data_IF_191061059655
#
_entry.id   IF_191061059655
#
_cell.length_a   1.000
_cell.length_b   1.000
_cell.length_c   1.000
_cell.angle_alpha   90.00
_cell.angle_beta   90.00
_cell.angle_gamma   90.00
#
_symmetry.space_group_name_H-M   'P 1'
#
loop_
_entity.id
_entity.type
_entity.pdbx_description
1 polymer ?
#
# COMPACT_ATOMS: atom_id res chain seq x y z
N UNK A 1 2.68 -31.56 -2.79
CA UNK A 1 1.35 -32.16 -2.51
C UNK A 1 1.54 -32.21 -1.05
N UNK A 2 0.74 -30.62 -0.53
CA UNK A 2 -0.48 -30.50 -1.06
C UNK A 2 -0.74 -29.36 -0.79
N UNK A 3 -1.55 -28.17 -1.66
CA UNK A 3 -1.86 -27.22 -1.87
C UNK A 3 -3.44 -27.03 -1.31
N UNK A 4 -2.57 -26.23 0.19
CA UNK A 4 -3.87 -25.44 0.77
C UNK A 4 -4.86 -24.23 0.17
N UNK A 5 -5.82 -25.04 -0.29
CA UNK A 5 -7.06 -24.79 -0.86
C UNK A 5 -7.21 -23.15 -0.17
N UNK A 6 -6.38 -21.68 -0.36
CA UNK A 6 -7.14 -20.77 0.30
C UNK A 6 -8.44 -20.30 -0.07
N UNK A 7 -9.65 -20.38 0.63
CA UNK A 7 -11.02 -20.17 0.48
C UNK A 7 -11.18 -18.81 0.70
N UNK A 8 -11.06 -18.05 -0.35
CA UNK A 8 -11.02 -16.32 -0.81
C UNK A 8 -12.16 -15.88 -0.13
N UNK A 9 -12.39 -15.87 1.12
CA UNK A 9 -13.25 -14.96 1.70
C UNK A 9 -14.38 -14.51 0.93
N UNK A 10 -15.29 -14.62 0.77
CA UNK A 10 -16.94 -13.33 0.41
C UNK A 10 -16.52 -12.03 1.37
N UNK A 11 -15.92 -10.96 0.83
CA UNK A 11 -15.99 -9.48 1.90
C UNK A 11 -17.69 -9.01 1.45
N UNK A 12 -18.02 -8.85 1.76
CA UNK A 12 -19.17 -8.48 1.93
C UNK A 12 -20.14 -7.34 2.77
N UNK A 13 -18.67 -5.90 3.06
CA UNK A 13 -19.28 -5.00 3.71
C UNK A 13 -19.95 -3.43 3.19
N UNK A 14 -20.95 -3.06 3.93
CA UNK A 14 -21.56 -1.80 3.30
C UNK A 14 -20.72 -0.65 3.51
N UNK A 15 -20.45 0.22 2.53
CA UNK A 15 -19.84 1.71 2.46
C UNK A 15 -19.93 2.24 3.69
N UNK A 16 -21.10 2.42 4.26
CA UNK A 16 -21.10 2.93 5.76
C UNK A 16 -20.23 2.36 6.66
N UNK A 17 -20.18 1.23 6.98
CA UNK A 17 -19.47 0.37 7.95
C UNK A 17 -17.86 -0.47 7.40
N UNK A 18 -17.27 0.40 6.24
CA UNK A 18 -16.46 0.03 5.74
C UNK A 18 -15.05 0.36 6.52
N UNK A 19 -13.88 -0.40 6.79
CA UNK A 19 -12.72 -0.18 7.71
C UNK A 19 -12.03 0.77 7.02
N UNK A 20 -11.74 1.18 5.99
CA UNK A 20 -10.70 1.98 5.25
C UNK A 20 -11.81 2.92 5.10
N UNK A 21 -12.40 3.16 5.01
CA UNK A 21 -13.22 4.62 4.76
C UNK A 21 -12.39 6.48 5.37
N UNK A 22 -12.08 5.88 6.49
CA UNK A 22 -11.63 7.21 7.28
C UNK A 22 -10.43 7.65 6.28
N UNK A 23 -9.68 6.75 5.58
CA UNK A 23 -8.53 7.27 4.58
C UNK A 23 -9.16 7.30 3.21
N UNK A 24 -9.95 6.44 2.63
CA UNK A 24 -10.11 6.09 1.31
C UNK A 24 -10.61 7.10 0.42
N UNK A 25 -10.76 7.17 -0.49
CA UNK A 25 -11.87 7.79 -1.76
C UNK A 25 -13.34 8.34 -0.96
N UNK A 26 -13.76 7.82 -0.39
CA UNK A 26 -15.31 7.68 -0.39
C UNK A 26 -15.16 8.65 1.25
N UNK A 27 -14.14 8.80 1.82
CA UNK A 27 -14.28 9.73 3.19
C UNK A 27 -14.44 10.70 3.80
N UNK A 28 -14.81 11.54 2.78
CA UNK A 28 -16.17 12.70 2.63
C UNK A 28 -17.52 12.59 2.08
N UNK A 29 -17.87 11.48 1.76
CA UNK A 29 -19.13 11.10 1.16
C UNK A 29 -20.21 10.49 2.43
N UNK A 30 -21.10 11.85 2.23
CA UNK A 30 -22.19 11.77 3.17
C UNK A 30 -23.13 10.13 2.98
N UNK A 31 -24.25 10.20 3.47
CA UNK A 31 -25.10 8.71 3.84
C UNK A 31 -25.66 8.68 2.16
N UNK A 32 -26.30 9.34 1.31
CA UNK A 32 -26.97 9.44 0.05
C UNK A 32 -25.75 8.96 -1.08
N UNK A 33 -24.84 9.79 -0.80
CA UNK A 33 -23.69 9.50 -1.55
C UNK A 33 -22.95 8.17 -1.73
N UNK A 34 -22.75 7.62 -0.04
CA UNK A 34 -22.63 5.95 0.15
C UNK A 34 -23.56 5.23 -0.50
N UNK A 35 -24.69 5.29 -0.44
CA UNK A 35 -25.92 4.36 -1.00
C UNK A 35 -25.61 4.52 -2.58
N UNK A 36 -25.29 5.63 -3.07
CA UNK A 36 -25.26 5.47 -4.69
C UNK A 36 -23.71 4.73 -4.93
N UNK A 37 -22.58 5.08 -4.23
CA UNK A 37 -21.16 4.18 -4.33
C UNK A 37 -21.62 2.48 -3.71
N UNK A 38 -22.51 2.33 -2.70
CA UNK A 38 -22.82 0.93 -2.80
C UNK A 38 -23.36 0.16 -4.38
N UNK A 39 -24.13 1.05 -4.59
CA UNK A 39 -24.89 0.68 -5.80
C UNK A 39 -23.95 0.15 -6.90
N UNK A 40 -22.73 0.71 -7.19
CA UNK A 40 -22.04 0.75 -8.39
C UNK A 40 -20.61 -0.06 -7.71
N UNK A 41 -20.81 -0.26 -6.66
CA UNK A 41 -19.56 -0.77 -5.91
C UNK A 41 -19.77 -2.83 -6.18
N UNK A 42 -18.58 -3.27 -6.07
CA UNK A 42 -18.49 -4.89 -6.05
C UNK A 42 -17.22 -5.01 -5.46
N UNK A 43 -16.73 -6.11 -5.21
CA UNK A 43 -15.52 -6.75 -4.55
C UNK A 43 -14.69 -7.53 -4.89
N UNK A 44 -13.75 -7.39 -5.59
CA UNK A 44 -12.69 -8.43 -5.94
C UNK A 44 -11.40 -8.74 -4.90
N UNK A 45 -10.73 -10.21 -4.96
CA UNK A 45 -10.16 -10.97 -4.02
C UNK A 45 -9.10 -11.31 -5.36
N UNK A 46 -7.99 -11.38 -4.63
CA UNK A 46 -6.93 -11.49 -5.34
C UNK A 46 -6.07 -12.90 -4.69
N UNK A 47 -5.29 -14.02 -4.81
CA UNK A 47 -4.55 -14.71 -4.20
C UNK A 47 -3.02 -13.68 -4.47
N UNK A 48 -2.24 -13.90 -3.33
CA UNK A 48 -0.59 -13.59 -3.59
C UNK A 48 -0.12 -13.99 -4.94
N UNK A 49 0.48 -13.17 -5.58
CA UNK A 49 1.16 -13.52 -6.94
C UNK A 49 0.38 -13.21 -7.84
N UNK A 50 -1.21 -12.79 -7.60
CA UNK A 50 -2.13 -13.06 -9.00
C UNK A 50 -2.06 -11.42 -9.43
N UNK A 51 -1.77 -11.48 -10.46
CA UNK A 51 -2.14 -9.90 -11.55
C UNK A 51 -3.75 -9.38 -10.82
N UNK A 52 -3.37 -8.41 -11.25
CA UNK A 52 -4.79 -7.55 -10.92
C UNK A 52 -4.88 -6.55 -12.15
N UNK A 53 -3.90 -6.05 -12.75
CA UNK A 53 -4.39 -5.45 -14.27
C UNK A 53 -3.04 -5.61 -14.63
N UNK A 54 -2.83 -5.45 -15.80
CA UNK A 54 -1.47 -5.30 -16.32
C UNK A 54 -1.66 -4.19 -17.87
N UNK A 55 -0.17 -3.47 -17.26
CA UNK A 55 0.11 -1.90 -18.14
C UNK A 55 -0.85 -2.09 -19.67
N UNK A 56 -1.38 -1.13 -19.73
CA UNK A 56 -1.98 -0.95 -20.62
C UNK A 56 -3.25 -1.46 -21.14
N UNK A 57 -3.67 -2.47 -20.06
CA UNK A 57 -4.96 -2.75 -20.22
C UNK A 57 -6.23 -1.82 -20.00
N UNK A 58 -7.33 -2.10 -20.25
CA UNK A 58 -8.94 -1.16 -20.07
C UNK A 58 -9.33 -1.13 -18.72
N UNK A 59 -9.24 -0.43 -18.05
CA UNK A 59 -9.49 -0.39 -16.36
C UNK A 59 -10.56 0.54 -16.78
N UNK A 60 -11.96 -0.53 -16.43
CA UNK A 60 -13.16 -0.21 -16.62
C UNK A 60 -14.01 -0.15 -14.74
N UNK A 61 -12.97 0.12 -14.57
CA UNK A 61 -13.21 0.25 -12.76
C UNK A 61 -11.96 1.12 -12.21
N UNK A 62 -12.28 1.38 -10.93
CA UNK A 62 -11.55 2.50 -9.85
C UNK A 62 -11.77 1.63 -8.61
N UNK A 63 -11.06 1.40 -7.83
CA UNK A 63 -10.60 0.87 -6.57
C UNK A 63 -9.61 1.34 -5.90
N UNK A 64 -10.16 0.35 -4.66
CA UNK A 64 -9.48 0.72 -3.65
C UNK A 64 -8.93 -0.61 -2.83
N UNK A 65 -7.54 -0.69 -2.37
CA UNK A 65 -7.17 -1.60 -1.24
C UNK A 65 -8.07 -1.90 -0.03
N UNK A 66 -9.13 -3.15 0.30
CA UNK A 66 -9.60 -2.79 1.66
C UNK A 66 -8.74 -3.37 2.46
N UNK A 67 -8.09 -4.81 2.01
CA UNK A 67 -7.29 -5.44 3.12
C UNK A 67 -6.00 -6.36 1.95
N UNK A 68 -5.05 -6.55 2.86
CA UNK A 68 -3.89 -6.94 1.70
C UNK A 68 -3.01 -5.54 1.54
N UNK A 69 -2.35 -6.00 0.26
CA UNK A 69 -0.78 -5.56 -0.03
C UNK A 69 -0.51 -5.65 -1.98
N UNK A 70 -1.06 -4.45 -2.63
CA UNK A 70 -0.51 -5.18 -3.65
C UNK A 70 1.19 -4.06 -4.62
N UNK A 71 0.80 -4.49 -5.31
CA UNK A 71 2.84 -3.38 -5.96
C UNK A 71 2.34 -3.18 -7.32
N UNK A 72 3.20 -2.19 -7.66
CA UNK A 72 2.54 -1.08 -8.83
C UNK A 72 4.32 -1.56 -9.13
N UNK A 73 4.26 -2.59 -10.48
CA UNK A 73 5.77 -2.18 -11.73
C UNK A 73 5.21 -1.79 -12.86
N UNK A 74 6.69 -1.31 -12.96
CA UNK A 74 6.78 -1.11 -14.81
C UNK A 74 7.89 -2.63 -15.53
N UNK A 75 7.45 -2.56 -16.69
CA UNK A 75 8.12 -3.85 -17.20
C UNK A 75 8.66 -3.20 -18.52
N UNK A 76 10.05 -2.70 -18.46
CA UNK A 76 10.91 -2.11 -19.56
C UNK A 76 10.72 -2.99 -20.53
N UNK A 77 11.05 -2.38 -21.96
CA UNK A 77 10.91 -2.91 -23.42
C UNK A 77 12.15 -4.30 -23.30
N UNK A 78 13.36 -4.17 -22.45
CA UNK A 78 14.02 -5.21 -22.79
C UNK A 78 13.77 -5.82 -22.16
N UNK A 79 12.77 -6.05 -20.64
CA UNK A 79 12.26 -6.98 -20.20
C UNK A 79 12.53 -6.93 -18.71
N UNK A 80 13.60 -6.03 -18.35
CA UNK A 80 13.29 -5.49 -17.04
C UNK A 80 12.31 -5.02 -16.30
N UNK A 81 12.01 -5.57 -14.56
CA UNK A 81 11.01 -5.45 -14.24
C UNK A 81 11.28 -3.99 -12.83
N UNK A 82 10.84 -3.43 -12.59
CA UNK A 82 10.95 -2.32 -11.34
C UNK A 82 10.07 -1.82 -11.01
N UNK A 83 9.92 -2.71 -9.77
CA UNK A 83 8.57 -1.93 -8.66
C UNK A 83 9.44 -0.69 -8.34
N UNK A 84 7.58 0.20 -8.61
CA UNK A 84 8.11 2.02 -8.83
C UNK A 84 6.65 2.34 -7.08
N UNK A 85 5.97 1.07 -6.81
CA UNK A 85 4.72 1.82 -5.46
C UNK A 85 4.71 0.41 -5.16
N UNK A 86 3.73 1.06 -3.35
CA UNK A 86 3.45 -0.44 -3.12
C UNK A 86 1.84 0.01 -2.68
N UNK A 87 1.02 -0.65 -2.54
CA UNK A 87 -0.42 -0.37 -2.40
C UNK A 87 -1.04 -0.65 -1.00
N UNK A 88 -1.34 -0.19 -0.35
CA UNK A 88 -1.61 -0.51 0.80
C UNK A 88 -2.92 -0.02 1.23
N UNK A 89 -3.72 -0.96 2.46
CA UNK A 89 -5.14 -0.34 2.33
C UNK A 89 -5.76 1.01 2.46
N UNK A 90 -7.02 1.66 2.41
CA UNK A 90 -7.32 2.94 1.65
C UNK A 90 -6.73 3.42 0.16
N UNK A 91 -5.31 3.19 -0.40
CA UNK A 91 -4.53 3.39 -1.52
C UNK A 91 -5.52 2.97 -2.53
N UNK A 92 -5.70 4.26 -3.36
CA UNK A 92 -6.95 4.49 -4.47
C UNK A 92 -6.01 3.83 -6.15
N UNK A 93 -6.94 2.62 -6.71
CA UNK A 93 -6.15 2.32 -7.85
C UNK A 93 -7.44 2.74 -9.11
N UNK A 94 -6.23 3.60 -10.22
CA UNK A 94 -7.15 4.45 -11.27
C UNK A 94 -6.83 5.63 -11.51
N UNK A 95 -7.66 6.01 -12.61
CA UNK A 95 -7.36 7.45 -12.90
C UNK A 95 -8.81 7.82 -13.76
N UNK A 96 -9.53 8.44 -13.07
CA UNK A 96 -10.58 8.88 -13.49
C UNK A 96 -9.90 10.02 -15.08
N UNK A 97 -11.30 9.55 -16.44
CA UNK A 97 -10.18 10.43 -17.08
C UNK A 97 -9.58 9.54 -18.32
N UNK A 98 -8.87 8.16 -17.49
CA UNK A 98 -7.83 7.77 -18.67
C UNK A 98 -8.21 6.55 -18.91
N UNK A 99 -8.37 5.63 -19.92
CA UNK A 99 -8.82 4.57 -20.29
C UNK A 99 -8.35 3.55 -19.83
N UNK A 100 -6.64 3.34 -19.46
CA UNK A 100 -6.03 2.14 -19.50
C UNK A 100 -4.99 2.74 -17.98
N UNK A 101 -4.69 1.23 -17.47
CA UNK A 101 -3.37 1.28 -16.53
C UNK A 101 -2.59 1.80 -16.65
N UNK A 102 -1.56 2.52 -15.95
CA UNK A 102 0.06 2.83 -16.82
C UNK A 102 0.95 1.48 -15.83
N UNK A 103 0.55 1.10 -15.09
CA UNK A 103 1.40 0.29 -14.37
C UNK A 103 0.85 -1.08 -14.39
N UNK A 104 1.67 -2.60 -13.96
CA UNK A 104 1.05 -3.63 -13.79
C UNK A 104 0.91 -3.43 -12.14
N UNK A 105 -0.16 -4.18 -12.03
CA UNK A 105 -0.74 -4.28 -10.81
C UNK A 105 -0.71 -5.48 -10.28
N UNK A 106 -0.05 -6.11 -8.92
CA UNK A 106 -0.05 -7.75 -8.79
C UNK A 106 -0.06 -7.67 -7.34
N UNK A 107 -1.04 -8.80 -6.56
CA UNK A 107 -1.38 -8.63 -5.10
C UNK A 107 0.00 -9.49 -4.77
N UNK A 108 0.86 -8.50 -3.45
CA UNK A 108 1.59 -8.79 -2.68
C UNK A 108 0.99 -10.31 -1.92
N UNK A 109 0.22 -10.06 -1.29
CA UNK A 109 -0.64 -10.69 -0.48
C UNK A 109 -1.73 -11.31 -0.68
N UNK A 110 -2.49 -12.11 0.06
CA UNK A 110 -4.02 -12.24 -0.28
C UNK A 110 -5.10 -10.74 -0.30
N UNK A 111 -5.03 -9.94 -1.15
CA UNK A 111 -5.75 -8.81 -1.12
C UNK A 111 -7.50 -8.95 -1.81
N UNK A 112 -8.13 -8.08 -1.45
CA UNK A 112 -9.38 -7.72 -1.32
C UNK A 112 -9.38 -6.09 -1.69
N UNK A 113 -10.23 -6.05 -2.75
CA UNK A 113 -10.26 -4.62 -3.89
C UNK A 113 -11.66 -4.43 -3.31
N UNK A 114 -12.25 -3.26 -2.82
CA UNK A 114 -13.23 -2.41 -3.18
C UNK A 114 -13.31 -1.79 -4.73
N UNK A 115 -13.69 -2.37 -5.59
CA UNK A 115 -14.38 -1.92 -6.90
C UNK A 115 -15.36 -0.57 -7.00
N UNK A 116 -15.29 0.43 -7.78
CA UNK A 116 -16.44 1.18 -8.66
C UNK A 116 -16.25 0.70 -9.92
N UNK A 117 -17.51 0.94 -10.64
CA UNK A 117 -17.53 0.89 -12.02
C UNK A 117 -17.27 2.18 -12.46
N UNK A 118 -16.41 1.96 -13.17
CA UNK A 118 -15.93 3.70 -13.65
C UNK A 118 -16.73 4.75 -14.02
N UNK A 119 -16.96 4.34 -15.12
CA UNK A 119 -18.76 5.12 -15.68
C UNK A 119 -19.21 5.86 -14.71
N UNK A 120 -20.19 5.04 -13.70
CA UNK A 120 -20.60 5.82 -12.98
C UNK A 120 -19.95 6.85 -12.03
N UNK A 121 -18.81 6.07 -11.63
CA UNK A 121 -18.09 6.54 -10.57
C UNK A 121 -17.37 7.87 -10.99
N UNK A 122 -17.38 7.97 -12.19
CA UNK A 122 -16.99 9.14 -12.72
C UNK A 122 -17.93 10.46 -13.14
N UNK A 123 -19.46 9.45 -13.42
CA UNK A 123 -20.72 10.64 -13.32
C UNK A 123 -20.86 11.43 -11.92
N UNK A 124 -20.39 10.34 -10.92
CA UNK A 124 -20.68 10.70 -9.45
C UNK A 124 -20.37 11.91 -9.41
N UNK A 125 -18.83 11.89 -9.37
CA UNK A 125 -17.74 12.78 -9.19
C UNK A 125 -18.35 13.59 -9.72
N UNK A 126 -19.12 14.71 -11.27
CA UNK A 126 -19.37 15.57 -11.71
C UNK A 126 -20.45 16.24 -10.43
N UNK A 127 -21.42 15.02 -9.66
CA UNK A 127 -22.36 15.99 -8.87
C UNK A 127 -21.73 15.70 -7.35
N UNK A 128 -20.83 15.31 -7.64
CA UNK A 128 -20.20 15.09 -6.06
C UNK A 128 -18.64 15.91 -5.50
N UNK A 129 -18.37 17.00 -5.62
CA UNK A 129 -17.30 17.65 -5.94
C UNK A 129 -16.24 17.39 -4.60
N UNK A 130 -16.49 17.04 -3.39
CA UNK A 130 -15.74 16.64 -2.12
C UNK A 130 -15.08 15.03 -2.75
N UNK A 131 -16.06 14.41 -3.74
CA UNK A 131 -14.72 12.90 -3.98
C UNK A 131 -13.80 13.54 -4.99
N UNK A 132 -13.94 14.92 -6.07
CA UNK A 132 -12.99 15.14 -6.53
C UNK A 132 -12.17 15.47 -5.95
N UNK A 133 -12.05 16.88 -5.12
CA UNK A 133 -11.13 16.85 -3.86
C UNK A 133 -10.18 16.42 -3.10
N UNK A 134 -10.93 14.59 -2.92
CA UNK A 134 -10.58 13.73 -2.25
C UNK A 134 -9.17 13.47 -2.61
N UNK A 135 -9.48 12.66 -4.09
CA UNK A 135 -8.57 12.43 -5.24
C UNK A 135 -7.49 13.20 -5.45
N UNK A 136 -7.61 14.54 -5.34
CA UNK A 136 -6.64 15.78 -5.55
C UNK A 136 -5.66 15.36 -4.01
N UNK A 137 -6.31 15.39 -3.27
CA UNK A 137 -5.35 15.36 -1.85
C UNK A 137 -4.72 14.42 -1.94
N UNK A 138 -5.59 12.68 -2.50
CA UNK A 138 -4.59 11.42 -2.38
C UNK A 138 -3.40 11.65 -3.17
N UNK A 139 -3.85 12.35 -4.41
CA UNK A 139 -2.44 12.78 -5.71
C UNK A 139 -1.86 13.09 -5.22
N UNK A 140 -1.73 14.35 -4.47
CA UNK A 140 -0.63 15.08 -4.04
C UNK A 140 0.05 14.62 -2.56
N UNK A 141 -0.36 14.07 -2.40
CA UNK A 141 -0.07 12.99 -1.21
C UNK A 141 0.73 11.86 -1.46
N UNK A 142 0.49 11.65 -2.67
CA UNK A 142 1.09 10.24 -3.48
C UNK A 142 2.19 10.85 -4.33
N UNK A 143 2.53 12.18 -4.63
CA UNK A 143 3.89 12.81 -5.10
C UNK A 143 4.50 13.20 -4.18
N UNK A 144 3.85 13.83 -3.22
CA UNK A 144 5.03 13.94 -2.43
C UNK A 144 6.03 12.66 -1.36
N UNK A 145 5.01 11.73 -1.25
CA UNK A 145 5.71 10.44 -1.12
C UNK A 145 6.93 9.77 -2.32
N UNK A 146 6.32 9.97 -3.04
CA UNK A 146 7.04 9.87 -4.56
C UNK A 146 8.63 10.49 -4.62
N UNK A 147 8.33 11.96 -3.98
CA UNK A 147 9.54 12.72 -4.03
C UNK A 147 10.30 12.09 -2.77
N UNK A 148 9.74 11.96 -1.59
CA UNK A 148 10.48 11.40 -0.87
C UNK A 148 11.12 9.67 -0.91
N UNK A 149 10.27 9.06 -1.45
CA UNK A 149 10.93 7.78 -2.22
C UNK A 149 12.30 8.17 -3.42
N UNK A 150 12.02 8.92 -4.09
CA UNK A 150 13.35 9.34 -4.44
C UNK A 150 14.56 9.71 -3.95
N UNK A 151 14.68 10.54 -2.56
CA UNK A 151 15.51 10.87 -2.14
C UNK A 151 16.27 9.50 -1.68
N UNK A 152 15.26 8.93 -0.82
CA UNK A 152 15.23 7.32 -0.39
C UNK A 152 16.44 6.12 -1.18
N UNK A 153 15.88 6.34 -2.16
CA UNK A 153 16.72 5.41 -3.09
C UNK A 153 18.25 6.06 -3.46
N UNK A 154 18.22 7.27 -3.55
CA UNK A 154 18.92 8.49 -4.45
C UNK A 154 20.27 8.56 -3.37
N UNK A 155 19.86 8.51 -2.14
CA UNK A 155 20.72 9.09 -0.73
C UNK A 155 21.06 7.98 0.25
N UNK A 156 19.83 7.66 0.66
CA UNK A 156 19.61 6.56 2.10
C UNK A 156 20.92 5.58 1.98
N UNK A 157 21.72 5.30 2.71
CA UNK A 157 22.09 3.72 3.08
C UNK A 157 21.40 2.75 3.06
N UNK A 158 21.90 1.48 2.99
CA UNK A 158 21.05 0.21 2.77
C UNK A 158 20.38 0.06 3.98
N UNK A 159 21.05 0.43 5.21
CA UNK A 159 20.28 0.38 6.73
C UNK A 159 19.22 1.76 6.64
N UNK A 160 19.32 2.83 6.16
CA UNK A 160 18.13 3.56 6.63
C UNK A 160 17.19 3.02 5.31
N UNK A 161 17.70 2.87 4.27
CA UNK A 161 16.51 2.54 3.58
C UNK A 161 15.50 1.35 3.79
N UNK A 162 16.35 0.33 4.85
CA UNK A 162 15.67 -0.62 5.32
C UNK A 162 14.42 0.00 6.65
N UNK A 163 15.54 0.41 7.60
CA UNK A 163 14.67 1.04 8.07
C UNK A 163 13.52 2.30 8.22
N UNK A 164 13.60 2.63 7.45
CA UNK A 164 12.51 3.61 6.34
C UNK A 164 11.08 2.76 6.04
N UNK A 165 11.61 1.98 4.91
CA UNK A 165 10.36 0.72 4.53
C UNK A 165 9.90 0.41 5.80
N UNK A 166 10.26 0.18 6.81
CA UNK A 166 9.71 -0.94 8.06
C UNK A 166 8.80 0.40 8.66
N UNK A 167 9.38 1.56 8.97
CA UNK A 167 8.80 2.39 9.47
C UNK A 167 7.40 2.91 9.11
N UNK A 168 7.62 3.32 7.67
CA UNK A 168 6.66 3.38 6.74
C UNK A 168 5.19 2.03 6.75
N UNK A 169 5.38 0.82 6.86
CA UNK A 169 4.74 -0.49 7.31
C UNK A 169 3.75 -0.12 8.32
N UNK A 170 4.63 0.40 9.46
CA UNK A 170 4.34 0.05 10.67
C UNK A 170 3.58 1.54 11.11
N UNK A 171 3.75 2.68 10.44
CA UNK A 171 2.97 3.79 10.64
C UNK A 171 1.38 2.99 10.39
N UNK A 172 1.32 3.03 8.70
CA UNK A 172 0.11 2.88 8.19
C UNK A 172 -0.89 1.41 8.79
N UNK A 173 -0.15 0.00 9.47
CA UNK A 173 -0.53 -0.59 10.06
C UNK A 173 -1.49 -0.04 11.45
N UNK A 174 -0.27 0.75 12.33
CA UNK A 174 -1.09 1.10 13.41
C UNK A 174 -2.00 2.60 13.05
N UNK A 175 -1.67 2.84 12.04
CA UNK A 175 -3.33 3.69 11.84
C UNK A 175 -4.24 3.01 11.29
N UNK A 176 -4.38 1.94 10.94
CA UNK A 176 -5.23 1.27 11.08
C UNK A 176 -5.97 0.58 12.26
N UNK A 177 -4.78 -0.09 13.37
CA UNK A 177 -5.44 -0.58 13.98
C UNK A 177 -5.61 0.37 15.35
N UNK A 178 -5.36 1.96 15.20
CA UNK A 178 -5.46 2.34 16.40
C UNK A 178 -4.98 2.10 17.89
N UNK A 179 -3.89 1.20 17.46
CA UNK A 179 -2.77 0.39 18.25
C UNK A 179 -1.14 1.02 18.63
N UNK A 180 -1.40 2.31 19.48
CA UNK A 180 -0.06 2.81 19.74
C UNK A 180 0.14 2.93 21.32
N UNK A 181 0.44 1.20 21.74
CA UNK A 181 0.44 0.94 23.69
C UNK A 181 2.33 1.21 23.43
N UNK A 182 2.37 2.10 23.95
CA UNK A 182 3.69 2.10 24.58
C UNK A 182 5.44 2.59 23.64
N UNK A 183 4.43 2.60 22.34
CA UNK A 183 5.82 2.76 21.09
C UNK A 183 5.75 1.72 20.90
N UNK A 184 5.82 0.34 21.46
CA UNK A 184 5.68 -0.39 20.20
C UNK A 184 5.03 -0.99 19.39
N UNK A 185 5.34 -1.35 18.34
CA UNK A 185 3.99 -1.48 16.66
C UNK A 185 5.01 -3.05 16.40
N UNK A 186 3.49 -3.63 16.30
CA UNK A 186 3.83 -5.45 15.78
C UNK A 186 2.73 -4.78 14.23
N UNK A 187 3.29 -5.45 13.54
CA UNK A 187 2.41 -5.45 12.06
C UNK A 187 3.41 -6.86 10.85
N UNK A 188 2.53 -7.21 10.28
CA UNK A 188 2.92 -8.02 9.04
C UNK A 188 3.72 -7.55 8.33
N UNK A 189 5.01 -8.10 7.91
CA UNK A 189 5.70 -7.65 6.88
C UNK A 189 5.05 -8.19 5.56
N UNK A 190 4.89 -7.33 4.62
CA UNK A 190 3.64 -8.37 3.23
C UNK A 190 4.74 -8.76 2.69
N UNK A 191 5.77 -7.83 2.22
CA UNK A 191 7.63 -8.14 1.27
C UNK A 191 7.74 -9.23 1.35
N UNK A 192 8.23 -10.15 0.41
CA UNK A 192 9.47 -10.78 0.72
C UNK A 192 10.75 -9.99 0.47
N UNK A 193 11.75 -10.75 1.18
CA UNK A 193 13.04 -10.21 0.86
C UNK A 193 13.30 -9.55 -0.31
N UNK A 194 13.42 -10.58 -1.99
CA UNK A 194 13.14 -10.60 -2.94
C UNK A 194 12.29 -9.03 -3.46
N UNK A 195 11.10 -9.30 -2.73
CA UNK A 195 10.40 -7.78 -3.25
C UNK A 195 10.78 -6.97 -2.33
N UNK A 196 11.77 -6.61 -1.28
CA UNK A 196 11.96 -5.63 -0.76
C UNK A 196 13.03 -5.25 -1.56
N UNK A 197 14.53 -6.50 -2.20
CA UNK A 197 15.52 -5.77 -2.77
C UNK A 197 15.05 -5.26 -4.19
N UNK A 198 13.92 -5.76 -4.90
CA UNK A 198 13.52 -4.87 -5.93
C UNK A 198 13.06 -3.35 -5.78
N UNK A 199 12.26 -3.14 -4.45
CA UNK A 199 11.16 -2.10 -4.08
C UNK A 199 12.33 -0.97 -4.09
N UNK A 200 13.77 -1.45 -2.76
CA UNK A 200 14.50 -0.75 -2.25
C UNK A 200 16.15 -0.49 -3.00
N UNK A 201 16.03 -0.75 -4.42
CA UNK A 201 17.23 -0.91 -5.34
C UNK A 201 18.13 -1.91 -4.71
N UNK A 202 17.93 -2.83 -3.90
CA UNK A 202 19.04 -3.25 -2.85
C UNK A 202 19.72 -4.94 -3.48
N UNK A 203 20.42 -5.52 -3.21
CA UNK A 203 20.35 -6.69 -3.84
C UNK A 203 20.26 -7.71 -2.34
N UNK A 204 19.59 -8.81 -2.33
CA UNK A 204 18.53 -9.62 -1.57
C UNK A 204 19.67 -10.28 -0.49
N UNK A 205 20.93 -10.32 -1.00
CA UNK A 205 21.90 -10.40 0.29
C UNK A 205 21.94 -8.85 1.14
N UNK A 206 22.13 -8.07 0.73
CA UNK A 206 22.14 -6.72 1.04
C UNK A 206 20.80 -6.48 2.31
N UNK A 207 20.13 -7.00 2.05
CA UNK A 207 18.50 -6.55 2.44
C UNK A 207 18.42 -7.72 3.45
N UNK A 208 19.18 -9.19 3.70
CA UNK A 208 18.79 -9.92 4.32
C UNK A 208 20.16 -9.76 5.42
N UNK A 209 20.95 -8.94 5.32
CA UNK A 209 22.23 -8.50 6.11
C UNK A 209 21.82 -7.31 6.64
N UNK A 210 21.09 -6.57 6.56
CA UNK A 210 20.26 -5.51 7.64
C UNK A 210 19.69 -6.20 8.18
N UNK A 211 18.47 -6.71 7.44
CA UNK A 211 17.19 -7.24 8.42
C UNK A 211 17.93 -7.75 9.92
N UNK A 212 18.90 -8.97 9.75
CA UNK A 212 19.52 -9.30 10.49
C UNK A 212 20.42 -8.50 11.64
N UNK A 213 20.89 -7.54 11.15
CA UNK A 213 21.91 -6.77 12.13
C UNK A 213 20.16 -5.89 12.94
N UNK A 214 19.30 -5.07 12.24
CA UNK A 214 18.44 -4.88 13.63
C UNK A 214 18.54 -5.58 14.29
N UNK A 215 17.64 -6.70 13.81
CA UNK A 215 17.50 -7.61 14.74
C UNK A 215 18.53 -7.93 15.86
N UNK A 216 19.99 -7.97 15.59
CA UNK A 216 20.46 -8.27 16.72
C UNK A 216 20.83 -6.80 17.66
N UNK A 217 20.43 -5.93 16.87
CA UNK A 217 20.85 -4.61 17.90
C UNK A 217 19.61 -4.61 18.66
N UNK A 218 18.64 -5.62 18.37
CA UNK A 218 17.02 -5.21 19.10
C UNK A 218 16.47 -4.40 18.97
N UNK A 219 16.45 -3.59 17.81
CA UNK A 219 15.57 -2.83 17.07
C UNK A 219 14.12 -3.22 16.10
N UNK A 220 14.54 -4.52 16.05
CA UNK A 220 13.25 -5.53 15.38
C UNK A 220 13.45 -6.87 16.38
N UNK A 221 12.14 -7.04 16.66
CA UNK A 221 11.81 -8.55 17.01
C UNK A 221 11.46 -9.01 16.06
N UNK A 222 11.91 -10.38 15.25
CA UNK A 222 10.47 -11.20 14.21
C UNK A 222 10.06 -12.34 14.86
N UNK A 223 8.64 -12.71 14.64
CA UNK A 223 8.30 -13.84 15.02
C UNK A 223 7.57 -14.50 14.11
N UNK A 224 7.95 -16.11 13.50
CA UNK A 224 7.96 -16.46 12.41
C UNK A 224 8.62 -15.93 11.24
N UNK A 225 7.57 -15.70 9.91
CA UNK A 225 8.35 -15.76 8.23
C UNK A 225 8.09 -13.80 7.98
N UNK A 226 7.02 -13.60 8.65
CA UNK A 226 6.40 -12.31 8.34
C UNK A 226 6.27 -10.93 9.45
N UNK A 227 6.03 -11.79 10.58
CA UNK A 227 5.94 -11.06 11.88
C UNK A 227 6.71 -10.07 12.33
N UNK A 228 6.49 -8.74 12.08
CA UNK A 228 7.85 -7.62 12.89
C UNK A 228 7.42 -7.12 13.71
N UNK A 229 7.96 -7.10 14.90
CA UNK A 229 7.93 -6.45 16.31
C UNK A 229 8.67 -5.01 16.40
N UNK A 230 8.91 -3.81 16.10
CA UNK A 230 9.29 -3.03 16.78
C UNK A 230 9.36 -2.30 18.07
N UNK A 231 10.23 -2.70 18.83
CA UNK A 231 9.96 -2.24 20.44
C UNK A 231 10.17 -1.21 20.62
N UNK A 232 10.59 -0.11 20.24
CA UNK A 232 11.01 1.13 20.11
C UNK A 232 10.71 1.84 18.72
N UNK A 233 9.93 2.54 18.57
CA UNK A 233 9.43 3.07 16.98
C UNK A 233 10.70 4.00 16.74
N UNK A 234 10.89 5.07 18.15
CA UNK A 234 11.27 6.20 17.71
C UNK A 234 13.15 5.57 17.86
N UNK A 235 13.29 5.11 18.00
CA UNK A 235 14.74 4.10 17.93
C UNK A 235 14.96 3.61 16.29
N UNK A 236 14.12 2.67 16.18
CA UNK A 236 14.18 2.87 14.85
C UNK A 236 14.16 4.08 13.79
N UNK A 237 13.26 4.74 14.01
CA UNK A 237 13.42 6.01 13.62
C UNK A 237 14.47 7.03 13.53
N UNK A 238 15.34 7.05 13.99
CA UNK A 238 16.61 7.65 14.13
C UNK A 238 17.43 6.84 13.01
N UNK A 239 17.50 5.61 12.97
CA UNK A 239 17.78 4.73 11.61
C UNK A 239 17.11 4.80 10.37
N UNK A 240 16.55 5.56 10.27
CA UNK A 240 16.17 6.05 8.67
C UNK A 240 16.99 7.62 8.52
N UNK A 241 17.67 8.14 9.15
CA UNK A 241 18.23 9.08 8.69
C UNK A 241 17.66 10.40 8.36
N UNK A 242 16.58 10.40 8.42
CA UNK A 242 15.43 11.55 8.59
C UNK A 242 16.49 13.02 9.81
N UNK A 243 16.86 13.69 9.28
CA UNK A 243 17.30 14.96 9.60
C UNK A 243 15.64 15.33 10.03
N UNK A 244 15.60 16.15 11.38
CA UNK A 244 14.41 16.36 12.15
C UNK A 244 13.34 17.02 11.39
N UNK A 245 13.96 18.16 10.15
CA UNK A 245 13.09 18.88 9.13
C UNK A 245 12.34 18.01 8.14
N UNK A 246 12.87 16.81 7.88
CA UNK A 246 12.00 16.09 6.78
C UNK A 246 10.43 14.94 7.15
N UNK A 247 9.88 15.61 6.04
CA UNK A 247 8.54 15.13 6.06
C UNK A 247 8.00 13.56 6.67
N UNK A 248 7.14 13.89 7.13
CA UNK A 248 6.20 12.57 7.89
C UNK A 248 6.19 11.72 6.52
N UNK A 249 6.33 10.78 6.43
CA UNK A 249 5.46 9.11 5.59
C UNK A 249 4.51 8.92 5.76
N UNK A 250 3.41 9.61 5.16
CA UNK A 250 2.23 9.45 5.40
C UNK A 250 1.45 8.45 5.09
#
# INVERSE_FOLDING_TARGET
MTRATSSIKTYNQECADCPIRHRAVCARCESDELEQLEQIKYYRSFEAGQTVVWAGDSMDFVASVVTGIATLSQTMEDGRRQMVGLLLPSDFIGRPGRGTSAYDVTAATDTVMCCFRKKPFEDMMLRTPHIGQRLLEMTLDELDAAREWMLLLGRKTAREKISSLLTIIARRDASLQLNMADGELSFDLPLTREAMSEYLGLTLETVSRQMSSLRKEGLIVTEGKRHITIPDFDRLLEETGDDSDGGFLV
#
